data_IF_629931078615
#
_entry.id   IF_629931078615
#
_cell.length_a   1.000
_cell.length_b   1.000
_cell.length_c   1.000
_cell.angle_alpha   90.00
_cell.angle_beta   90.00
_cell.angle_gamma   90.00
#
_symmetry.space_group_name_H-M   'P 1'
#
loop_
_entity.id
_entity.type
_entity.pdbx_description
1 polymer ?
#
# COMPACT_ATOMS: atom_id res chain seq x y z
N UNK A 1 17.36 -9.60 -3.23
CA UNK A 1 16.01 -10.23 -3.29
C UNK A 1 15.25 -8.90 -3.72
N UNK A 2 14.55 -8.34 -4.32
CA UNK A 2 13.37 -7.32 -5.16
C UNK A 2 11.98 -7.95 -4.61
N UNK A 3 11.70 -6.76 -3.40
CA UNK A 3 10.12 -6.62 -3.42
C UNK A 3 9.63 -5.78 -4.27
N UNK A 4 8.69 -6.02 -4.36
CA UNK A 4 7.30 -4.69 -4.84
C UNK A 4 6.01 -4.50 -4.12
N UNK A 5 5.80 -3.10 -4.24
CA UNK A 5 5.08 -2.96 -3.50
C UNK A 5 4.38 -2.10 -4.14
N UNK A 6 2.68 -2.53 -4.01
CA UNK A 6 1.74 -1.95 -4.88
C UNK A 6 0.93 -1.42 -3.72
N UNK A 7 0.55 0.11 -4.09
CA UNK A 7 -0.10 0.93 -2.93
C UNK A 7 -1.30 1.95 -3.84
N UNK A 8 -2.49 1.08 -3.27
CA UNK A 8 -3.85 1.88 -4.04
C UNK A 8 -4.61 2.18 -2.67
N UNK A 9 -4.37 3.76 -2.80
CA UNK A 9 -5.47 4.48 -1.49
C UNK A 9 -6.97 4.86 -1.83
N UNK A 10 -7.41 4.55 -0.99
CA UNK A 10 -8.59 4.40 -1.07
C UNK A 10 -8.98 6.10 0.00
N UNK A 11 -9.21 6.68 -0.60
CA UNK A 11 -9.82 8.56 -0.69
C UNK A 11 -11.27 8.95 0.51
N UNK A 12 -12.02 7.29 0.68
CA UNK A 12 -13.26 7.49 1.17
C UNK A 12 -12.85 7.12 2.39
N UNK A 13 -11.74 6.34 3.03
CA UNK A 13 -11.80 6.17 4.10
C UNK A 13 -10.41 7.07 4.92
N UNK A 14 -9.79 7.66 3.57
CA UNK A 14 -8.25 8.02 4.26
C UNK A 14 -7.27 6.85 4.85
N UNK A 15 -7.71 5.83 4.17
CA UNK A 15 -6.47 4.37 4.17
C UNK A 15 -6.07 3.98 3.31
N UNK A 16 -5.11 3.39 2.99
CA UNK A 16 -4.12 2.67 1.57
C UNK A 16 -4.07 1.54 1.82
N UNK A 17 -4.07 0.58 0.93
CA UNK A 17 -4.00 -0.66 0.73
C UNK A 17 -2.39 -1.14 0.24
N UNK A 18 -1.82 -1.19 1.15
CA UNK A 18 -0.13 -1.92 0.73
C UNK A 18 0.05 -3.07 0.15
N UNK A 19 -0.01 -3.26 -1.01
CA UNK A 19 0.32 -5.34 -1.31
C UNK A 19 1.61 -5.43 -1.60
N UNK A 20 2.44 -6.55 -0.99
CA UNK A 20 3.36 -6.96 -1.36
C UNK A 20 3.20 -8.03 -2.05
N UNK A 21 4.62 -7.86 -3.17
CA UNK A 21 4.66 -8.87 -4.26
C UNK A 21 6.14 -8.99 -4.13
N UNK A 22 6.71 -10.42 -4.03
CA UNK A 22 8.09 -10.64 -5.02
C UNK A 22 7.62 -12.04 -5.92
N UNK A 23 8.44 -11.90 -7.04
CA UNK A 23 8.58 -12.78 -7.59
C UNK A 23 7.26 -12.76 -8.41
N UNK A 24 6.33 -12.16 -8.58
CA UNK A 24 4.87 -12.56 -9.11
C UNK A 24 3.95 -13.17 -7.71
N UNK A 25 4.63 -13.72 -6.97
CA UNK A 25 3.86 -14.15 -5.74
C UNK A 25 3.49 -13.16 -4.86
N UNK A 26 1.81 -13.12 -4.06
CA UNK A 26 1.29 -12.06 -3.59
C UNK A 26 1.90 -12.51 -2.04
N UNK A 27 2.65 -11.79 -1.36
CA UNK A 27 3.06 -12.02 0.06
C UNK A 27 2.30 -11.69 0.59
N UNK A 28 1.09 -10.48 0.83
CA UNK A 28 0.46 -10.31 1.95
C UNK A 28 -0.38 -8.71 1.25
N UNK A 29 -0.72 -7.82 2.53
CA UNK A 29 -1.70 -6.64 2.14
C UNK A 29 -1.36 -6.22 4.15
N UNK A 30 -1.19 -4.61 3.59
CA UNK A 30 -1.72 -4.17 5.19
C UNK A 30 -2.46 -2.64 4.60
N UNK A 31 -3.22 -2.33 5.82
CA UNK A 31 -4.20 -1.35 5.57
C UNK A 31 -3.02 -0.06 6.37
N UNK A 32 -2.92 0.70 6.08
CA UNK A 32 -2.13 1.99 6.09
C UNK A 32 -2.62 3.57 6.16
N UNK A 33 -2.73 4.35 7.56
CA UNK A 33 -3.20 5.47 6.87
C UNK A 33 -2.27 6.32 5.80
N UNK A 34 -3.70 7.29 5.04
CA UNK A 34 -2.28 7.97 4.12
C UNK A 34 -1.58 8.61 4.48
N UNK A 35 -1.88 9.07 5.94
CA UNK A 35 -0.97 10.63 6.12
C UNK A 35 0.32 9.66 6.63
N UNK A 36 0.47 8.18 6.70
CA UNK A 36 1.68 8.03 7.42
C UNK A 36 2.48 7.21 6.02
N UNK A 37 1.58 7.35 5.01
CA UNK A 37 2.58 7.10 3.70
C UNK A 37 3.04 8.36 2.91
N UNK A 38 2.49 9.69 3.51
CA UNK A 38 2.92 10.87 2.57
C UNK A 38 2.35 10.63 1.68
N UNK A 39 1.88 9.94 1.15
CA UNK A 39 1.42 9.81 -0.20
C UNK A 39 0.20 10.73 -1.17
N UNK A 40 -0.62 11.24 0.04
CA UNK A 40 -1.71 12.12 -0.37
C UNK A 40 -1.75 13.06 1.07
N UNK A 41 -1.46 14.28 1.13
CA UNK A 41 -2.27 15.64 1.60
C UNK A 41 -3.41 15.50 0.95
N UNK A 42 -4.48 15.14 1.91
CA UNK A 42 -5.85 16.17 1.32
C UNK A 42 -5.82 17.37 2.17
#
# INVERSE_FOLDING_TARGET
KKIQLLIVPDKESGLSEVKFLHEGEFLGIQKVKNIELNLVRF
#
